data_IF_122235762116
#
_entry.id   IF_122235762116
#
_cell.length_a   1.000
_cell.length_b   1.000
_cell.length_c   1.000
_cell.angle_alpha   90.00
_cell.angle_beta   90.00
_cell.angle_gamma   90.00
#
_symmetry.space_group_name_H-M   'P 1'
#
loop_
_entity.id
_entity.type
_entity.pdbx_description
1 polymer ?
#
# COMPACT_ATOMS: atom_id res chain seq x y z
N UNK A 1 3.10 14.41 19.25
CA UNK A 1 1.70 13.49 18.92
C UNK A 1 2.59 13.28 17.86
N UNK A 2 2.69 12.23 17.27
CA UNK A 2 2.76 12.03 15.69
C UNK A 2 1.31 11.64 15.17
N UNK A 3 1.31 13.11 14.27
CA UNK A 3 0.29 13.01 13.01
C UNK A 3 0.96 11.81 12.01
N UNK A 4 0.07 10.63 12.04
CA UNK A 4 -0.27 9.10 11.41
C UNK A 4 -0.27 9.96 10.03
N UNK A 5 1.03 10.32 9.23
CA UNK A 5 0.88 10.86 7.51
C UNK A 5 -0.11 9.65 7.07
N UNK A 6 -1.28 10.70 6.42
CA UNK A 6 -2.70 10.17 5.83
C UNK A 6 -2.16 9.93 4.18
N UNK A 7 -2.39 8.80 3.62
CA UNK A 7 -1.95 8.19 2.43
C UNK A 7 -3.18 9.59 1.66
N UNK A 8 -1.87 10.11 0.18
CA UNK A 8 -2.18 10.30 -0.72
C UNK A 8 -3.20 10.46 -1.30
N UNK A 9 -3.67 8.72 -1.40
CA UNK A 9 -5.02 8.42 -2.33
C UNK A 9 -4.75 7.18 -1.51
N UNK A 10 -6.54 6.65 -1.51
CA UNK A 10 -6.81 5.23 -1.54
C UNK A 10 -7.56 4.47 -2.22
N UNK A 11 -7.31 3.58 -2.94
CA UNK A 11 -8.45 2.57 -3.55
C UNK A 11 -8.79 1.44 -3.52
N UNK A 12 -9.80 1.13 -3.61
CA UNK A 12 -10.24 -0.47 -3.17
C UNK A 12 -11.11 -1.21 -3.72
N UNK A 13 -10.91 -2.39 -4.35
CA UNK A 13 -11.94 -3.21 -5.11
C UNK A 13 -12.22 -4.11 -4.35
N UNK A 14 -13.52 -5.26 -4.53
CA UNK A 14 -13.33 -6.42 -4.60
C UNK A 14 -12.84 -7.52 -5.69
N UNK A 15 -11.81 -8.46 -4.99
CA UNK A 15 -11.53 -8.96 -6.23
C UNK A 15 -12.20 -10.49 -6.28
N UNK A 16 -12.90 -10.88 -5.28
CA UNK A 16 -13.56 -11.66 -5.18
C UNK A 16 -14.85 -12.24 -4.05
N UNK A 17 -15.00 -13.25 -3.75
CA UNK A 17 -16.27 -13.16 -2.41
C UNK A 17 -15.26 -12.93 -1.56
N UNK A 18 -14.16 -13.75 -1.02
CA UNK A 18 -13.45 -13.36 0.53
C UNK A 18 -12.20 -12.35 0.04
N UNK A 19 -11.73 -11.57 -1.10
CA UNK A 19 -10.63 -11.25 -0.98
C UNK A 19 -10.77 -9.45 -1.60
N UNK A 20 -9.82 -8.90 -1.38
CA UNK A 20 -10.12 -6.94 -1.55
C UNK A 20 -8.90 -7.31 -1.99
N UNK A 21 -8.49 -6.08 -2.69
CA UNK A 21 -7.47 -5.25 -3.62
C UNK A 21 -7.39 -3.97 -2.98
N UNK A 22 -6.69 -3.22 -2.46
CA UNK A 22 -5.96 -1.96 -1.70
C UNK A 22 -4.70 -1.64 -2.52
N UNK A 23 -5.14 -0.53 -3.22
CA UNK A 23 -3.88 0.49 -3.46
C UNK A 23 -3.67 1.50 -2.38
N UNK A 24 -2.50 2.09 -1.79
CA UNK A 24 -2.71 3.29 -1.44
C UNK A 24 -1.33 3.77 -1.62
N UNK A 25 -1.66 4.96 -1.68
CA UNK A 25 -0.18 5.67 -2.09
C UNK A 25 0.21 6.99 -0.70
N UNK A 26 1.61 7.00 -0.45
CA UNK A 26 1.92 7.66 0.63
C UNK A 26 2.66 8.79 0.41
N UNK A 27 2.75 9.45 0.89
CA UNK A 27 4.39 10.36 0.88
C UNK A 27 5.60 9.62 0.70
N UNK A 28 6.64 9.84 -0.05
CA UNK A 28 8.00 9.07 0.15
C UNK A 28 8.40 9.74 1.89
N UNK A 29 8.93 8.54 2.83
CA UNK A 29 9.06 9.40 3.86
C UNK A 29 11.08 9.85 4.10
N UNK A 30 11.79 9.87 3.01
CA UNK A 30 13.17 10.40 3.00
C UNK A 30 13.13 11.25 1.63
N UNK A 31 12.04 11.16 1.01
CA UNK A 31 12.03 12.67 0.04
C UNK A 31 10.53 12.52 -0.56
N UNK A 32 10.16 13.51 0.46
CA UNK A 32 8.68 14.10 0.12
C UNK A 32 8.18 14.47 -1.25
N UNK A 33 9.29 14.41 -2.26
CA UNK A 33 8.67 14.84 -3.58
C UNK A 33 8.17 13.08 -4.33
N UNK A 34 8.45 12.09 -3.69
CA UNK A 34 8.73 10.73 -4.08
C UNK A 34 7.42 9.94 -3.28
N UNK A 35 6.46 8.89 -3.86
CA UNK A 35 5.70 8.11 -3.56
C UNK A 35 5.85 6.78 -3.20
N UNK A 36 4.94 6.12 -2.37
CA UNK A 36 5.15 4.97 -1.41
C UNK A 36 3.73 4.41 -2.10
N UNK A 37 3.92 3.57 -3.13
CA UNK A 37 2.47 3.08 -3.55
C UNK A 37 2.24 1.55 -3.20
N UNK A 38 1.14 1.12 -2.08
CA UNK A 38 1.29 -0.15 -1.52
C UNK A 38 -0.05 -0.83 -2.20
N UNK A 39 0.28 -1.67 -3.26
CA UNK A 39 -1.06 -3.08 -3.28
C UNK A 39 -0.47 -4.13 -2.16
N UNK A 40 -2.08 -4.16 -1.93
CA UNK A 40 -2.26 -5.48 -0.46
C UNK A 40 -3.72 -6.36 -1.28
N UNK A 41 -3.33 -7.38 -1.28
CA UNK A 41 -4.28 -8.62 -0.71
C UNK A 41 -4.87 -8.66 0.63
N UNK A 42 -6.05 -8.61 0.48
CA UNK A 42 -6.50 -8.87 2.09
C UNK A 42 -7.40 -10.01 1.97
N UNK A 43 -7.75 -10.81 2.92
CA UNK A 43 -8.86 -12.02 2.49
C UNK A 43 -9.42 -11.66 3.86
N UNK A 44 -10.50 -11.39 3.66
CA UNK A 44 -11.48 -11.85 5.27
C UNK A 44 -11.63 -13.28 5.21
N UNK A 45 -11.14 -13.65 7.11
CA UNK A 45 -10.63 -15.11 7.65
C UNK A 45 -11.49 -15.31 9.19
N UNK A 46 -12.73 -15.29 9.14
CA UNK A 46 -13.46 -15.40 10.04
C UNK A 46 -14.25 -13.82 10.14
N UNK A 47 -14.08 -13.26 11.46
CA UNK A 47 -14.29 -11.74 11.69
C UNK A 47 -12.83 -11.37 11.43
N UNK A 48 -11.63 -11.49 10.85
CA UNK A 48 -10.27 -11.08 10.98
C UNK A 48 -9.84 -10.50 9.06
N UNK A 49 -9.38 -9.92 9.12
CA UNK A 49 -8.55 -9.48 7.80
C UNK A 49 -7.22 -9.86 7.93
N UNK A 50 -7.09 -10.87 7.15
CA UNK A 50 -5.15 -10.99 6.58
C UNK A 50 -4.81 -10.73 5.40
N UNK A 51 -3.23 -10.15 5.21
CA UNK A 51 -2.99 -9.82 4.14
C UNK A 51 -2.16 -10.71 3.34
N UNK A 52 -2.71 -11.31 2.76
CA UNK A 52 -2.35 -12.39 2.00
C UNK A 52 -1.70 -12.24 0.81
N UNK A 53 -1.76 -10.86 0.71
CA UNK A 53 -0.72 -10.19 -1.00
C UNK A 53 0.04 -8.99 -0.39
N UNK A 54 0.88 -8.54 -0.69
CA UNK A 54 1.68 -7.15 -0.62
C UNK A 54 2.69 -7.26 -1.21
N UNK A 55 2.58 -5.75 -2.30
CA UNK A 55 3.79 -5.23 -2.67
C UNK A 55 3.50 -3.61 -2.57
N UNK A 56 5.22 -3.44 -2.10
CA UNK A 56 5.13 -2.20 -2.21
C UNK A 56 6.49 -1.47 -2.74
N UNK A 57 6.11 -0.42 -3.67
CA UNK A 57 6.62 0.44 -4.49
C UNK A 57 6.81 1.64 -4.21
N UNK A 58 8.41 1.96 -4.78
CA UNK A 58 9.00 3.27 -4.24
C UNK A 58 9.32 3.98 -5.48
N UNK A 59 8.42 5.04 -6.05
CA UNK A 59 8.35 5.80 -7.41
C UNK A 59 8.66 6.98 -6.99
N UNK A 60 9.94 7.60 -7.59
CA UNK A 60 10.68 8.69 -7.46
C UNK A 60 9.69 9.78 -8.37
N UNK A 61 10.14 10.93 -8.68
CA UNK A 61 9.68 12.57 -8.87
C UNK A 61 9.93 12.20 -10.85
N UNK A 62 10.91 11.72 -11.02
CA UNK A 62 11.49 11.56 -12.48
C UNK A 62 10.47 10.28 -13.27
N UNK A 63 9.82 9.73 -12.13
CA UNK A 63 9.55 7.98 -12.52
C UNK A 63 10.06 6.85 -12.04
N UNK A 64 11.11 6.53 -11.90
CA UNK A 64 12.10 5.47 -11.58
C UNK A 64 11.01 4.94 -10.57
N UNK A 65 11.07 3.18 -10.90
CA UNK A 65 10.58 2.60 -9.67
C UNK A 65 11.14 1.60 -8.98
N UNK A 66 11.08 1.43 -7.87
CA UNK A 66 12.18 0.41 -7.11
C UNK A 66 11.10 -0.67 -6.03
N UNK A 67 10.84 -1.89 -5.94
CA UNK A 67 10.39 -2.86 -4.95
C UNK A 67 10.91 -2.44 -3.79
N UNK A 68 10.44 -2.03 -2.54
CA UNK A 68 10.30 -1.89 -1.74
C UNK A 68 10.51 -3.62 -0.50
N UNK A 69 11.85 -3.75 0.04
CA UNK A 69 11.59 -4.91 1.04
C UNK A 69 10.06 -4.99 1.94
N UNK A 70 9.75 -6.74 1.51
CA UNK A 70 8.55 -7.36 2.11
C UNK A 70 9.09 -7.11 3.65
N UNK A 71 7.90 -6.44 4.48
CA UNK A 71 7.75 -6.21 6.03
C UNK A 71 7.44 -7.69 6.25
N UNK A 72 8.67 -8.17 6.81
CA UNK A 72 8.69 -9.51 8.12
C UNK A 72 7.43 -8.87 9.42
#
# INVERSE_FOLDING_TARGET
>A
MSSKSQPIARFYTRLNDRDFLGVTVWQGKTDPTAEIIVAQVRRRKDDDWETVGRLALYRTRDGTYSKLPDKK
#
